data_IF_705885633720
#
_entry.id   IF_705885633720
#
_cell.length_a   1.000
_cell.length_b   1.000
_cell.length_c   1.000
_cell.angle_alpha   90.00
_cell.angle_beta   90.00
_cell.angle_gamma   90.00
#
_symmetry.space_group_name_H-M   'P 1'
#
loop_
_entity.id
_entity.type
_entity.pdbx_description
1 polymer ?
#
# COMPACT_ATOMS: atom_id res chain seq x y z
N UNK A 1 -0.18 33.75 22.50
CA UNK A 1 -0.35 32.41 21.70
C UNK A 1 -0.56 33.82 20.08
N UNK A 2 -0.30 33.40 19.09
CA UNK A 2 0.03 34.03 17.81
C UNK A 2 -1.48 34.19 17.59
N UNK A 3 -1.65 35.50 17.02
CA UNK A 3 -3.23 36.03 16.16
C UNK A 3 -2.64 36.68 15.08
N UNK A 4 -3.73 36.70 14.35
CA UNK A 4 -3.38 37.33 12.61
C UNK A 4 -5.00 38.55 13.18
N UNK A 5 -4.28 39.74 13.03
CA UNK A 5 -5.25 40.77 13.31
C UNK A 5 -5.29 41.71 12.08
N UNK A 6 -6.41 42.89 11.88
CA UNK A 6 -6.58 43.42 11.36
C UNK A 6 -6.54 44.57 12.14
N UNK A 7 -5.69 45.75 11.97
CA UNK A 7 -5.79 47.13 12.66
C UNK A 7 -7.02 47.66 11.89
N UNK A 8 -7.78 48.41 13.16
CA UNK A 8 -8.83 49.10 12.46
C UNK A 8 -8.95 50.55 13.62
N UNK A 9 -8.77 51.70 12.72
CA UNK A 9 -8.83 53.06 13.29
C UNK A 9 -9.74 53.43 13.48
N UNK A 10 -10.40 53.87 14.87
CA UNK A 10 -12.07 54.39 14.76
C UNK A 10 -11.61 55.97 15.07
N UNK A 11 -11.52 56.73 13.42
CA UNK A 11 -11.99 58.07 13.79
C UNK A 11 -10.69 58.79 14.13
N UNK A 12 -10.65 60.21 14.04
CA UNK A 12 -9.82 61.37 14.41
C UNK A 12 -9.91 61.39 16.38
N UNK A 13 -10.16 60.84 16.95
CA UNK A 13 -9.96 60.33 18.30
C UNK A 13 -10.17 59.18 19.27
N UNK A 14 -10.44 58.07 18.10
CA UNK A 14 -10.11 56.63 19.19
C UNK A 14 -9.39 55.80 19.21
N UNK A 15 -8.67 55.26 20.19
CA UNK A 15 -7.89 54.20 20.54
C UNK A 15 -8.11 52.91 19.50
N UNK A 16 -6.62 52.81 18.49
CA UNK A 16 -6.82 51.78 17.73
C UNK A 16 -7.04 50.37 18.28
N UNK A 17 -8.60 49.85 17.14
CA UNK A 17 -8.43 48.45 17.68
C UNK A 17 -7.85 47.61 16.76
N UNK A 18 -7.66 46.28 17.29
CA UNK A 18 -7.08 45.10 16.68
C UNK A 18 -8.16 44.00 16.39
N UNK A 19 -8.98 43.65 15.34
CA UNK A 19 -9.86 42.52 14.80
C UNK A 19 -8.86 41.59 14.73
N UNK A 20 -9.24 40.38 15.82
CA UNK A 20 -8.62 39.04 15.50
C UNK A 20 -9.65 38.20 14.60
N UNK A 21 -8.84 37.60 13.31
CA UNK A 21 -9.30 37.10 12.13
C UNK A 21 -8.76 36.00 12.01
N UNK A 22 -8.01 35.71 12.45
CA UNK A 22 -7.84 33.96 12.64
C UNK A 22 -6.51 33.85 14.06
N UNK A 23 -6.80 32.66 14.56
CA UNK A 23 -5.77 32.33 15.64
C UNK A 23 -4.78 30.77 15.17
N UNK A 24 -3.21 30.73 15.42
CA UNK A 24 -2.77 29.81 15.46
C UNK A 24 -3.15 28.69 16.19
N UNK A 25 -3.66 27.30 16.17
CA UNK A 25 -3.30 26.05 16.95
C UNK A 25 -2.20 25.43 16.75
N UNK A 26 -0.88 25.50 15.34
CA UNK A 26 -0.42 24.52 15.88
C UNK A 26 0.91 25.40 14.53
N UNK A 27 1.92 25.02 14.82
CA UNK A 27 2.63 25.38 13.45
C UNK A 27 2.29 25.54 11.97
N UNK A 28 1.42 25.09 11.53
CA UNK A 28 0.72 25.33 10.61
C UNK A 28 -0.74 25.11 10.27
N UNK A 29 -1.42 25.31 10.83
CA UNK A 29 -2.39 25.42 11.79
C UNK A 29 -3.00 26.39 11.90
N UNK A 30 -3.85 27.08 11.81
CA UNK A 30 -4.42 28.45 11.93
C UNK A 30 -5.99 28.34 11.78
N UNK A 31 -6.69 28.38 12.56
CA UNK A 31 -8.21 28.77 13.05
C UNK A 31 -8.85 30.22 12.73
N UNK A 32 -9.93 30.04 11.80
CA UNK A 32 -10.77 31.44 11.64
C UNK A 32 -11.29 31.91 12.81
N UNK A 33 -11.42 32.75 13.01
CA UNK A 33 -12.42 33.74 14.58
C UNK A 33 -13.58 34.25 13.73
N UNK A 34 -14.47 32.99 13.69
CA UNK A 34 -16.00 33.94 13.01
C UNK A 34 -16.19 34.96 13.61
N UNK A 35 -16.41 35.15 15.03
CA UNK A 35 -16.66 36.18 16.00
C UNK A 35 -15.94 37.47 15.39
N UNK A 36 -16.62 38.58 16.29
CA UNK A 36 -15.95 39.74 16.29
C UNK A 36 -14.99 39.81 17.54
N UNK A 37 -13.90 39.84 17.37
CA UNK A 37 -13.03 39.66 18.49
C UNK A 37 -11.85 40.76 18.48
N UNK A 38 -12.24 41.85 19.34
CA UNK A 38 -11.79 42.98 19.35
C UNK A 38 -10.85 43.34 20.55
N UNK A 39 -9.21 43.94 20.56
CA UNK A 39 -8.71 44.30 21.09
C UNK A 39 -8.51 45.83 20.74
N UNK A 40 -8.04 46.48 22.30
CA UNK A 40 -7.59 47.87 22.42
C UNK A 40 -6.03 47.37 22.06
N UNK A 41 -5.80 48.51 21.40
CA UNK A 41 -3.96 48.43 20.75
C UNK A 41 -3.43 49.87 21.30
N UNK A 42 -1.89 50.00 21.35
CA UNK A 42 -1.88 51.34 21.49
C UNK A 42 -1.09 51.86 20.43
N UNK A 43 -1.08 53.60 19.83
CA UNK A 43 -0.71 54.36 18.90
C UNK A 43 0.23 53.60 18.07
N UNK A 44 1.32 53.52 19.37
CA UNK A 44 2.47 52.82 18.83
C UNK A 44 2.49 51.89 18.17
N UNK A 45 1.91 50.86 18.07
CA UNK A 45 2.11 49.55 17.57
C UNK A 45 1.05 49.10 16.34
N UNK A 46 0.61 50.15 15.47
CA UNK A 46 -0.50 50.33 14.56
C UNK A 46 0.22 51.21 13.59
N UNK A 47 0.57 50.68 12.48
CA UNK A 47 0.93 51.73 11.63
C UNK A 47 0.24 52.14 10.61
N UNK A 48 -0.85 51.48 9.97
CA UNK A 48 -1.94 51.93 8.85
C UNK A 48 -3.76 51.04 9.12
N UNK A 49 -4.35 51.64 9.11
CA UNK A 49 -5.92 51.02 9.26
C UNK A 49 -5.97 49.96 7.74
N UNK A 50 -6.79 49.03 8.06
CA UNK A 50 -6.61 48.24 7.45
C UNK A 50 -5.51 47.35 7.12
N UNK A 51 -4.34 47.46 7.87
CA UNK A 51 -3.14 46.39 7.89
C UNK A 51 -3.47 45.55 8.40
N UNK A 52 -2.12 44.19 8.05
CA UNK A 52 -2.87 42.79 8.78
C UNK A 52 -1.31 42.62 9.57
N UNK A 53 -1.41 42.29 10.82
CA UNK A 53 -0.57 42.39 11.83
C UNK A 53 -0.56 40.74 12.82
N UNK A 54 0.67 40.40 12.99
CA UNK A 54 0.73 38.98 13.91
C UNK A 54 0.97 40.02 15.06
N UNK A 55 -0.03 39.05 16.19
CA UNK A 55 -0.24 39.78 17.40
C UNK A 55 0.02 38.63 18.38
N UNK A 56 0.74 38.61 19.16
CA UNK A 56 1.05 37.40 20.44
C UNK A 56 -0.10 38.22 21.55
N UNK A 57 -0.44 37.35 21.87
CA UNK A 57 -1.71 37.55 23.16
C UNK A 57 -1.39 36.65 24.81
N UNK A 58 -1.40 37.36 25.78
CA UNK A 58 -1.35 36.24 26.32
C UNK A 58 -2.19 35.59 26.81
N UNK A 59 -2.25 34.63 28.15
CA UNK A 59 -3.83 33.81 28.39
C UNK A 59 -4.42 35.01 28.95
N UNK A 60 -3.99 36.03 29.57
CA UNK A 60 -4.77 37.06 30.15
C UNK A 60 -5.34 38.15 29.15
N UNK A 61 -5.81 37.75 28.00
CA UNK A 61 -5.82 38.78 26.96
C UNK A 61 -5.11 40.02 26.62
N UNK A 62 -3.57 40.11 27.12
CA UNK A 62 -2.96 41.32 27.11
C UNK A 62 -2.34 41.19 25.98
N UNK A 63 -1.74 42.50 24.78
CA UNK A 63 -0.82 42.12 24.07
C UNK A 63 0.55 41.67 24.05
N UNK A 64 1.11 40.70 24.25
CA UNK A 64 2.94 40.92 24.35
C UNK A 64 3.98 41.56 23.28
N UNK A 65 3.08 41.09 22.43
CA UNK A 65 4.03 41.40 20.73
C UNK A 65 2.99 42.06 19.46
N UNK A 66 3.11 42.85 18.75
CA UNK A 66 2.68 43.17 17.20
C UNK A 66 3.78 43.53 16.26
N UNK A 67 3.88 42.78 15.22
CA UNK A 67 4.58 42.78 14.19
C UNK A 67 3.91 42.56 13.23
N UNK A 68 4.29 43.24 11.63
CA UNK A 68 3.67 43.29 10.56
C UNK A 68 3.69 41.68 9.84
N UNK A 69 2.12 41.13 9.26
CA UNK A 69 2.12 39.87 8.90
C UNK A 69 3.16 39.65 7.50
N UNK A 70 3.72 40.94 7.03
CA UNK A 70 3.95 40.90 5.34
C UNK A 70 4.95 39.80 4.84
N UNK A 71 6.25 39.94 6.23
CA UNK A 71 7.03 38.56 5.57
C UNK A 71 6.95 37.15 5.81
N UNK A 72 5.54 37.07 6.99
CA UNK A 72 4.59 35.83 7.25
C UNK A 72 3.66 35.24 5.58
N UNK A 73 3.25 36.07 5.09
CA UNK A 73 2.22 36.38 3.89
C UNK A 73 3.03 35.81 3.16
N UNK A 74 3.86 36.75 2.79
CA UNK A 74 4.86 36.29 1.61
C UNK A 74 5.84 34.94 1.75
N UNK A 75 6.13 34.20 3.16
CA UNK A 75 6.34 32.58 3.38
C UNK A 75 5.51 31.56 2.92
N UNK A 76 4.33 32.01 3.37
CA UNK A 76 2.80 31.17 3.17
C UNK A 76 2.60 30.97 1.42
N UNK A 77 2.83 32.43 0.76
CA UNK A 77 2.53 32.33 -0.97
C UNK A 77 4.19 31.38 -1.63
N UNK A 78 5.10 31.58 -1.21
CA UNK A 78 5.95 31.16 -0.78
C UNK A 78 5.95 29.31 -0.94
N UNK A 79 5.34 29.00 0.15
CA UNK A 79 5.84 28.05 0.76
C UNK A 79 3.94 26.87 0.14
N UNK A 80 3.03 27.13 0.26
CA UNK A 80 1.84 26.76 -0.51
C UNK A 80 0.97 27.05 -1.99
N UNK A 81 1.70 28.32 -2.01
CA UNK A 81 1.11 28.79 -3.35
C UNK A 81 1.62 28.35 -4.73
N UNK A 82 3.36 28.82 -4.21
CA UNK A 82 4.19 28.36 -5.49
C UNK A 82 4.33 27.08 -6.26
N UNK A 83 4.06 25.78 -5.44
CA UNK A 83 3.86 24.61 -6.01
C UNK A 83 2.79 24.65 -7.07
N UNK A 84 1.75 25.22 -7.04
CA UNK A 84 0.68 24.66 -7.87
C UNK A 84 -0.42 23.46 -7.42
N UNK A 85 0.26 23.08 -6.09
CA UNK A 85 -0.51 21.80 -5.48
C UNK A 85 -1.75 22.46 -4.90
N UNK A 86 -2.96 22.03 -5.56
CA UNK A 86 -4.22 22.75 -4.65
C UNK A 86 -4.55 21.37 -4.07
N UNK A 87 -5.70 22.01 -3.30
CA UNK A 87 -6.41 21.24 -2.20
C UNK A 87 -6.73 19.90 -2.83
N UNK A 88 -7.50 20.58 -4.01
CA UNK A 88 -8.58 19.64 -4.83
C UNK A 88 -7.81 18.50 -5.45
N UNK A 89 -6.37 18.90 -5.76
CA UNK A 89 -5.42 17.98 -6.77
C UNK A 89 -5.02 16.46 -5.46
N UNK A 90 -4.92 17.12 -4.54
CA UNK A 90 -4.27 16.29 -3.52
C UNK A 90 -5.30 15.40 -2.98
N UNK A 91 -7.13 15.87 -3.21
CA UNK A 91 -7.95 14.76 -2.76
C UNK A 91 -7.65 13.86 -3.92
N UNK A 92 -7.46 14.34 -5.59
CA UNK A 92 -8.13 13.49 -6.73
C UNK A 92 -6.70 12.60 -6.48
N UNK A 93 -5.64 12.97 -5.91
CA UNK A 93 -4.61 11.83 -5.66
C UNK A 93 -4.63 10.52 -4.62
N UNK A 94 -5.03 11.43 -3.42
CA UNK A 94 -5.57 10.30 -3.03
C UNK A 94 -6.91 9.13 -2.98
N UNK A 95 -8.08 10.04 -4.37
CA UNK A 95 -8.44 8.59 -4.17
C UNK A 95 -8.56 7.68 -5.29
N UNK A 96 -7.07 8.44 -6.37
CA UNK A 96 -6.60 7.54 -7.21
C UNK A 96 -5.44 6.58 -6.60
N UNK A 97 -4.87 6.62 -5.57
CA UNK A 97 -3.94 5.70 -4.45
C UNK A 97 -5.14 4.69 -3.92
N UNK A 98 -6.29 5.30 -3.69
CA UNK A 98 -6.94 4.04 -3.00
C UNK A 98 -7.76 3.33 -4.03
N UNK A 99 -8.08 3.77 -5.29
CA UNK A 99 -8.15 3.16 -6.25
C UNK A 99 -7.18 1.93 -6.37
N UNK A 100 -5.93 2.48 -6.45
CA UNK A 100 -4.98 1.68 -7.03
C UNK A 100 -4.72 0.91 -6.38
N UNK A 101 -4.85 0.92 -4.91
CA UNK A 101 -4.87 -0.40 -3.23
C UNK A 101 -5.88 -1.09 -3.57
N UNK A 102 -6.99 -0.72 -3.94
CA UNK A 102 -7.97 -1.58 -4.46
C UNK A 102 -7.93 -2.73 -5.25
N UNK A 103 -7.59 -2.33 -6.51
CA UNK A 103 -6.91 -2.68 -7.97
C UNK A 103 -5.86 -3.92 -7.47
N UNK A 104 -4.71 -3.61 -6.57
CA UNK A 104 -3.87 -4.51 -6.31
C UNK A 104 -4.56 -5.61 -5.37
N UNK A 105 -5.26 -5.34 -4.39
CA UNK A 105 -5.51 -6.05 -3.36
C UNK A 105 -6.46 -7.78 -4.50
N UNK A 106 -7.37 -7.06 -5.14
CA UNK A 106 -8.00 -7.91 -6.04
C UNK A 106 -7.06 -8.67 -6.59
N UNK A 107 -6.22 -8.15 -7.45
CA UNK A 107 -5.02 -8.58 -8.02
C UNK A 107 -4.41 -9.62 -6.75
N UNK A 108 -4.10 -9.46 -5.95
CA UNK A 108 -3.31 -10.32 -5.10
C UNK A 108 -4.31 -11.63 -4.74
N UNK A 109 -5.61 -11.15 -4.11
CA UNK A 109 -6.35 -12.19 -3.62
C UNK A 109 -6.77 -13.52 -5.25
N UNK A 110 -6.57 -12.85 -6.17
CA UNK A 110 -6.49 -13.85 -7.54
C UNK A 110 -5.71 -14.67 -7.48
N UNK A 111 -4.16 -14.52 -7.08
CA UNK A 111 -3.08 -15.18 -7.38
C UNK A 111 -3.11 -15.98 -6.69
N UNK A 112 -3.34 -15.53 -5.25
CA UNK A 112 -3.52 -16.62 -4.08
C UNK A 112 -4.37 -17.82 -4.55
N UNK A 113 -5.93 -17.49 -4.70
CA UNK A 113 -6.79 -18.06 -5.26
C UNK A 113 -6.15 -19.19 -6.43
N UNK A 114 -5.27 -18.70 -7.25
CA UNK A 114 -4.84 -19.50 -8.72
C UNK A 114 -3.70 -20.72 -8.07
N UNK A 115 -2.76 -19.71 -7.12
CA UNK A 115 -1.90 -20.93 -6.53
C UNK A 115 -2.24 -21.86 -5.99
N UNK A 116 -3.43 -21.99 -5.28
CA UNK A 116 -3.95 -23.00 -4.30
C UNK A 116 -4.05 -23.90 -5.56
N UNK A 117 -5.01 -23.60 -6.58
CA UNK A 117 -5.61 -24.10 -7.72
C UNK A 117 -4.38 -24.88 -8.38
N UNK A 118 -3.14 -24.65 -8.88
CA UNK A 118 -2.22 -25.02 -9.27
C UNK A 118 -1.72 -25.91 -8.01
N UNK A 119 -1.56 -25.92 -6.99
CA UNK A 119 -1.03 -26.90 -6.01
C UNK A 119 -1.92 -28.32 -5.94
N UNK A 120 -3.34 -27.89 -6.20
CA UNK A 120 -4.24 -29.09 -6.04
C UNK A 120 -4.12 -29.79 -7.47
N UNK A 121 -3.55 -28.78 -9.00
CA UNK A 121 -3.07 -30.13 -9.73
C UNK A 121 -2.03 -30.89 -9.81
N UNK A 122 -1.15 -30.01 -9.12
CA UNK A 122 0.09 -30.40 -9.10
C UNK A 122 -0.03 -31.79 -7.96
N UNK A 123 -0.44 -31.79 -7.11
CA UNK A 123 -0.68 -32.58 -5.94
C UNK A 123 -1.79 -34.18 -7.36
N UNK A 124 -2.29 -33.81 -8.03
CA UNK A 124 -3.33 -34.83 -9.07
C UNK A 124 -2.41 -35.60 -9.51
N UNK A 125 -1.62 -34.34 -10.41
CA UNK A 125 -0.53 -34.90 -11.40
C UNK A 125 0.22 -36.57 -10.81
N UNK A 126 0.98 -35.85 -9.50
CA UNK A 126 1.79 -36.51 -8.59
C UNK A 126 0.98 -37.92 -8.10
N UNK A 127 -0.13 -38.32 -8.10
CA UNK A 127 -1.12 -39.50 -7.57
C UNK A 127 -1.22 -40.04 -8.92
N UNK A 128 -1.17 -39.24 -9.87
CA UNK A 128 -1.48 -40.36 -11.37
C UNK A 128 -0.04 -40.93 -12.20
N UNK A 129 0.95 -40.08 -11.62
CA UNK A 129 2.71 -40.46 -12.14
C UNK A 129 2.63 -42.18 -10.86
N UNK A 130 2.72 -41.81 -9.84
CA UNK A 130 2.72 -42.89 -8.61
C UNK A 130 1.82 -44.10 -9.00
N UNK A 131 0.80 -43.73 -9.74
CA UNK A 131 -0.22 -44.67 -10.32
C UNK A 131 0.16 -45.73 -11.48
N UNK A 132 0.71 -44.85 -12.33
CA UNK A 132 1.22 -44.95 -13.73
C UNK A 132 2.63 -45.94 -13.25
N UNK A 133 3.64 -45.36 -12.20
CA UNK A 133 4.89 -46.68 -11.88
C UNK A 133 4.05 -47.81 -11.30
N UNK A 134 3.39 -47.78 -10.72
CA UNK A 134 3.22 -48.68 -10.26
C UNK A 134 2.50 -50.04 -11.15
N UNK A 135 1.39 -49.37 -12.51
CA UNK A 135 1.41 -50.21 -13.20
C UNK A 135 2.44 -50.96 -14.14
N UNK A 136 3.46 -49.79 -14.16
CA UNK A 136 4.71 -50.17 -15.19
C UNK A 136 5.45 -51.44 -14.73
N UNK A 137 5.01 -51.45 -13.21
CA UNK A 137 6.09 -51.84 -12.31
C UNK A 137 5.94 -53.33 -12.15
N UNK A 138 4.29 -53.88 -12.31
CA UNK A 138 3.59 -54.95 -12.89
C UNK A 138 3.54 -55.60 -13.89
N UNK A 139 3.56 -54.52 -14.72
CA UNK A 139 3.50 -55.05 -16.47
C UNK A 139 5.04 -55.69 -16.44
N UNK A 140 5.90 -55.10 -16.01
CA UNK A 140 7.38 -55.96 -15.88
C UNK A 140 7.55 -56.85 -15.05
N UNK A 141 6.79 -56.80 -13.93
CA UNK A 141 7.32 -58.22 -13.05
C UNK A 141 6.66 -59.44 -13.90
N UNK A 142 4.89 -59.22 -14.75
CA UNK A 142 4.17 -59.92 -15.51
C UNK A 142 5.28 -60.66 -16.54
N UNK A 143 5.64 -59.45 -17.12
CA UNK A 143 6.78 -60.38 -18.21
C UNK A 143 8.31 -60.76 -17.97
N UNK A 144 8.19 -60.47 -17.24
CA UNK A 144 9.85 -61.34 -16.72
C UNK A 144 9.16 -62.71 -15.87
N UNK A 145 7.90 -63.00 -15.41
CA UNK A 145 7.39 -63.93 -15.10
C UNK A 145 6.88 -64.89 -16.66
N UNK A 146 6.56 -64.00 -17.40
CA UNK A 146 6.43 -65.01 -18.22
C UNK A 146 7.83 -65.50 -19.42
N UNK A 147 8.48 -64.75 -19.34
CA UNK A 147 9.87 -64.90 -19.62
C UNK A 147 10.74 -66.44 -19.33
N UNK A 148 10.43 -66.22 -17.46
CA UNK A 148 11.07 -67.28 -17.11
C UNK A 148 10.33 -68.62 -17.32
N UNK A 149 9.37 -68.68 -17.09
CA UNK A 149 8.35 -69.76 -17.90
C UNK A 149 8.76 -70.24 -19.08
N UNK A 150 8.54 -69.24 -19.69
CA UNK A 150 8.68 -69.92 -21.27
C UNK A 150 10.55 -70.76 -21.51
N UNK A 151 11.40 -69.51 -20.78
CA UNK A 151 12.70 -70.18 -20.74
C UNK A 151 12.65 -71.56 -20.11
N UNK A 152 12.25 -72.10 -19.03
CA UNK A 152 12.28 -73.33 -18.33
C UNK A 152 11.40 -74.34 -19.01
N UNK A 153 10.46 -73.92 -20.01
CA UNK A 153 9.62 -74.36 -20.83
C UNK A 153 10.58 -75.12 -22.14
N UNK A 154 11.39 -74.07 -22.38
CA UNK A 154 12.12 -74.36 -23.97
C UNK A 154 13.40 -75.36 -23.33
N UNK A 155 13.60 -74.93 -22.18
CA UNK A 155 15.23 -76.14 -21.54
C UNK A 155 14.52 -77.76 -21.22
N UNK A 156 13.21 -77.71 -20.74
CA UNK A 156 12.83 -78.58 -20.52
C UNK A 156 12.61 -79.69 -21.98
N UNK A 157 12.27 -78.73 -23.06
CA UNK A 157 11.87 -79.24 -24.23
C UNK A 157 12.90 -79.75 -25.10
N UNK A 158 14.45 -79.08 -24.52
CA UNK A 158 15.65 -79.44 -24.95
C UNK A 158 16.41 -80.62 -24.52
N UNK A 159 16.43 -80.78 -23.51
CA UNK A 159 16.21 -82.01 -22.42
C UNK A 159 15.74 -83.10 -22.49
N UNK A 160 14.30 -82.96 -23.26
CA UNK A 160 13.69 -83.85 -23.72
C UNK A 160 14.14 -84.37 -25.97
N UNK A 161 14.75 -83.52 -26.10
CA UNK A 161 14.89 -83.75 -27.35
C UNK A 161 16.27 -84.60 -27.53
N UNK A 162 17.09 -84.02 -26.14
CA UNK A 162 18.62 -84.72 -26.20
C UNK A 162 18.71 -85.98 -25.95
N UNK A 163 17.54 -86.23 -24.71
CA UNK A 163 17.54 -87.50 -24.43
C UNK A 163 17.18 -88.75 -25.20
N UNK A 164 16.24 -88.00 -26.33
CA UNK A 164 15.59 -89.08 -27.80
C UNK A 164 16.51 -89.50 -28.26
N UNK A 165 17.69 -88.40 -28.65
CA UNK A 165 18.57 -88.41 -29.83
C UNK A 165 19.63 -89.60 -29.40
N UNK A 166 20.30 -89.42 -27.76
CA UNK A 166 20.78 -90.28 -27.35
C UNK A 166 20.35 -91.55 -27.42
N UNK A 167 18.91 -92.00 -27.13
CA UNK A 167 18.53 -92.88 -27.37
C UNK A 167 18.69 -93.45 -28.71
N UNK A 168 18.44 -92.91 -29.68
CA UNK A 168 18.25 -93.50 -30.88
C UNK A 168 19.82 -93.78 -31.27
N UNK A 169 21.26 -93.00 -30.96
CA UNK A 169 22.34 -93.51 -30.95
C UNK A 169 23.22 -94.91 -30.95
N UNK A 170 21.90 -95.19 -29.10
CA UNK A 170 22.02 -96.61 -28.89
C UNK A 170 21.57 -98.07 -29.32
N UNK A 171 20.59 -97.63 -29.94
CA UNK A 171 19.67 -98.31 -30.76
C UNK A 171 20.38 -98.82 -32.02
#
# INVERSE_FOLDING_TARGET
>A
MLHLAQVQKQGLSGEPKLRLIARQESAYTWALISEIDEISATETDCSNDGSLVLVDISPTRQILSVQSAKDWVLDLVKNYLSSGITPAFLRQEKERVEEGLQSLTIEKQDLARRSVELEARREEIQQLEIKLQKQIQVLEAEKQEILTRFNSELEACQNKIQELEAKLKNS
#
